data_IF_670102339810
#
_entry.id   IF_670102339810
#
_cell.length_a   1.000
_cell.length_b   1.000
_cell.length_c   1.000
_cell.angle_alpha   90.00
_cell.angle_beta   90.00
_cell.angle_gamma   90.00
#
_symmetry.space_group_name_H-M   'P 1'
#
loop_
_entity.id
_entity.type
_entity.pdbx_description
1 polymer ?
#
# COMPACT_ATOMS: atom_id res chain seq x y z
N UNK A 1 -28.25 29.14 34.54
CA UNK A 1 -27.31 28.68 34.56
C UNK A 1 -27.15 27.60 33.99
N UNK A 2 -25.98 27.73 32.95
CA UNK A 2 -25.72 26.52 31.80
C UNK A 2 -25.01 25.42 32.77
N UNK A 3 -25.10 24.01 31.46
CA UNK A 3 -24.23 23.09 31.62
C UNK A 3 -24.74 22.52 30.88
N UNK A 4 -24.58 22.06 29.78
CA UNK A 4 -24.86 20.97 29.02
C UNK A 4 -23.46 20.05 28.83
N UNK A 5 -24.36 18.71 28.96
CA UNK A 5 -22.86 17.84 28.79
C UNK A 5 -24.11 16.79 27.71
N UNK A 6 -23.15 17.20 26.56
CA UNK A 6 -23.55 15.97 25.19
C UNK A 6 -22.76 14.78 24.86
N UNK A 7 -23.75 13.85 24.91
CA UNK A 7 -23.23 12.29 24.79
C UNK A 7 -22.29 12.45 24.32
N UNK A 8 -20.76 11.52 24.47
CA UNK A 8 -19.46 11.43 23.89
C UNK A 8 -20.37 10.23 23.25
N UNK A 9 -20.69 9.99 21.58
CA UNK A 9 -20.98 9.21 20.90
C UNK A 9 -19.60 8.84 20.32
N UNK A 10 -18.98 7.17 20.90
CA UNK A 10 -17.75 6.63 20.35
C UNK A 10 -18.28 6.29 18.84
N UNK A 11 -18.11 6.70 17.79
CA UNK A 11 -18.62 6.52 16.58
C UNK A 11 -17.42 5.26 16.10
N UNK A 12 -17.58 4.41 16.29
CA UNK A 12 -16.58 3.13 15.76
C UNK A 12 -17.05 2.63 13.96
N UNK A 13 -16.57 4.13 13.36
CA UNK A 13 -16.35 3.83 11.80
C UNK A 13 -15.81 2.63 11.11
N UNK A 14 -16.26 1.85 10.83
CA UNK A 14 -16.15 0.70 10.06
C UNK A 14 -15.30 1.36 8.73
N UNK A 15 -14.41 1.75 8.22
CA UNK A 15 -13.24 1.73 7.61
C UNK A 15 -12.60 0.28 7.17
N UNK A 16 -13.48 -0.01 5.90
CA UNK A 16 -12.21 -1.31 5.00
C UNK A 16 -11.08 -0.66 4.70
N UNK A 17 -9.80 -1.99 4.82
CA UNK A 17 -8.34 -1.34 4.76
C UNK A 17 -8.76 -1.85 3.12
N UNK A 18 -7.92 -0.49 2.66
CA UNK A 18 -7.62 0.03 1.49
C UNK A 18 -6.10 -0.27 0.86
N UNK A 19 -6.39 -0.97 -0.21
CA UNK A 19 -5.02 -1.72 -0.58
C UNK A 19 -4.47 -0.86 -2.30
N UNK A 20 -3.66 -0.99 -2.25
CA UNK A 20 -3.11 -0.56 -3.57
C UNK A 20 -2.02 -1.51 -4.11
N UNK A 21 -1.38 -1.15 -5.04
CA UNK A 21 -0.26 -2.14 -5.57
C UNK A 21 1.34 -1.40 -6.77
N UNK A 22 2.04 -1.51 -6.47
CA UNK A 22 3.18 -0.97 -6.40
C UNK A 22 4.37 -1.52 -7.10
N UNK A 23 5.19 -1.68 -8.15
CA UNK A 23 6.32 -2.54 -8.78
C UNK A 23 7.69 -2.00 -7.60
N UNK A 24 8.51 -2.92 -7.19
CA UNK A 24 9.69 -2.62 -7.21
C UNK A 24 10.44 -2.36 -7.93
N UNK A 25 11.67 -1.78 -7.70
CA UNK A 25 12.80 -1.42 -9.16
C UNK A 25 13.18 -2.47 -9.61
N UNK A 26 13.44 -3.61 -8.83
CA UNK A 26 13.42 -5.15 -9.69
C UNK A 26 12.10 -5.48 -10.36
N UNK A 27 11.17 -4.96 -10.76
CA UNK A 27 9.81 -5.24 -11.24
C UNK A 27 8.76 -6.27 -10.73
N UNK A 28 9.13 -6.54 -9.66
CA UNK A 28 8.16 -7.49 -8.72
C UNK A 28 7.07 -6.56 -8.13
N UNK A 29 6.23 -7.28 -8.26
CA UNK A 29 4.79 -6.48 -8.17
C UNK A 29 4.93 -6.69 -5.87
N UNK A 30 4.22 -5.63 -5.53
CA UNK A 30 4.41 -4.90 -3.91
C UNK A 30 3.06 -5.06 -4.04
N UNK A 31 2.83 -5.24 -2.42
CA UNK A 31 0.75 -4.90 -1.84
C UNK A 31 1.38 -3.61 -0.81
N UNK A 32 0.71 -2.28 -0.80
CA UNK A 32 0.28 -1.51 -0.08
C UNK A 32 -0.76 -1.51 0.64
N UNK A 33 -0.62 -1.21 2.00
CA UNK A 33 -1.74 -1.33 2.69
C UNK A 33 -1.78 -0.48 4.33
N UNK A 34 -2.51 0.35 4.60
CA UNK A 34 -2.28 1.29 5.57
C UNK A 34 -1.22 2.13 5.82
N UNK A 35 -0.34 2.17 4.84
CA UNK A 35 1.13 2.84 4.58
C UNK A 35 2.36 1.89 5.03
N UNK A 36 1.79 1.02 5.33
CA UNK A 36 2.78 -0.33 4.84
C UNK A 36 3.09 -0.80 3.65
N UNK A 37 4.47 -1.65 3.84
CA UNK A 37 4.68 -2.72 1.93
C UNK A 37 4.69 -4.15 2.55
N UNK A 38 3.97 -5.03 1.59
CA UNK A 38 4.32 -6.19 1.64
C UNK A 38 4.53 -6.68 0.52
N UNK A 39 5.54 -7.84 0.81
CA UNK A 39 6.11 -8.45 -0.71
C UNK A 39 5.18 -10.46 -0.68
N UNK A 40 5.33 -10.53 -1.92
CA UNK A 40 4.38 -11.44 -2.20
C UNK A 40 5.13 -12.61 -1.53
N UNK A 41 4.91 -13.32 -0.88
CA UNK A 41 5.42 -15.03 -0.42
C UNK A 41 5.11 -16.40 -0.74
N UNK A 42 3.95 -16.47 -1.39
CA UNK A 42 3.77 -17.54 -2.49
C UNK A 42 2.42 -16.95 -3.18
N UNK A 43 2.32 -17.90 -4.15
CA UNK A 43 0.56 -17.75 -4.45
C UNK A 43 0.15 -19.21 -4.47
N UNK A 44 -1.16 -19.17 -4.46
CA UNK A 44 -2.00 -20.85 -4.78
C UNK A 44 -2.73 -20.54 -5.93
N UNK A 45 -3.56 -21.59 -6.42
CA UNK A 45 -4.65 -21.18 -7.63
C UNK A 45 -5.61 -20.29 -6.98
N UNK A 46 -6.20 -20.16 -6.33
CA UNK A 46 -7.08 -18.75 -5.70
C UNK A 46 -6.58 -17.66 -4.75
N UNK A 47 -5.32 -17.79 -4.43
CA UNK A 47 -4.57 -16.80 -3.13
C UNK A 47 -3.20 -16.12 -3.37
N UNK A 48 -2.98 -15.19 -3.26
CA UNK A 48 -1.87 -14.83 -3.33
C UNK A 48 -1.84 -14.12 -1.88
N UNK A 49 -0.43 -14.55 -0.75
CA UNK A 49 0.01 -14.13 0.53
C UNK A 49 0.93 -13.55 0.30
N UNK A 50 1.04 -12.28 1.08
CA UNK A 50 1.81 -11.35 1.00
C UNK A 50 2.25 -11.29 2.91
N UNK A 51 3.28 -11.05 2.68
CA UNK A 51 4.02 -10.69 4.47
C UNK A 51 4.58 -9.66 4.18
N UNK A 52 4.90 -8.37 5.54
CA UNK A 52 5.27 -7.63 5.59
C UNK A 52 6.65 -7.71 4.84
N UNK A 53 7.28 -6.32 4.55
CA UNK A 53 9.00 -6.80 3.50
C UNK A 53 9.92 -6.27 4.85
N UNK A 54 9.41 -5.97 6.37
CA UNK A 54 10.36 -6.16 7.71
C UNK A 54 10.54 -7.47 7.87
N UNK A 55 11.59 -8.48 8.14
CA UNK A 55 11.71 -9.60 8.36
C UNK A 55 11.23 -10.26 10.12
N UNK A 56 11.30 -9.16 10.49
CA UNK A 56 10.65 -8.89 12.34
C UNK A 56 9.03 -8.86 12.37
N UNK A 57 8.66 -8.39 11.37
CA UNK A 57 6.93 -8.21 11.26
C UNK A 57 6.35 -9.80 11.11
N UNK A 58 5.32 -9.92 11.68
CA UNK A 58 4.29 -10.55 11.73
C UNK A 58 3.12 -10.54 10.88
N UNK A 59 3.13 -9.13 10.55
CA UNK A 59 1.71 -8.64 9.20
C UNK A 59 1.60 -9.52 8.07
N UNK A 60 0.50 -9.96 7.59
CA UNK A 60 0.36 -10.76 6.65
C UNK A 60 -1.01 -10.06 6.03
N UNK A 61 -1.22 -10.25 5.04
CA UNK A 61 -2.55 -10.24 3.79
C UNK A 61 -2.40 -10.75 3.03
N UNK A 62 -3.97 -11.35 2.82
CA UNK A 62 -4.15 -12.35 1.36
C UNK A 62 -5.14 -11.54 0.91
N UNK A 63 -4.63 -12.00 -0.98
CA UNK A 63 -5.45 -11.23 -1.16
C UNK A 63 -6.13 -12.22 -2.56
N UNK A 64 -7.04 -12.74 -3.16
CA UNK A 64 -7.31 -13.19 -4.42
C UNK A 64 -6.51 -13.14 -5.13
N UNK A 65 -6.45 -14.03 -6.34
CA UNK A 65 -5.57 -13.70 -8.00
C UNK A 65 -6.11 -12.23 -8.65
N UNK A 66 -7.15 -11.82 -8.72
CA UNK A 66 -7.74 -10.84 -8.90
C UNK A 66 -6.69 -9.18 -8.15
N UNK A 67 -6.57 -9.43 -7.18
CA UNK A 67 -5.81 -8.54 -6.25
C UNK A 67 -7.29 -7.90 -4.90
N UNK A 68 -8.35 -8.67 -4.47
CA UNK A 68 -9.29 -8.51 -4.07
C UNK A 68 -8.97 -8.62 -2.61
N UNK A 69 -9.56 -7.78 -2.05
CA UNK A 69 -8.70 -8.40 -0.17
C UNK A 69 -9.34 -9.50 0.46
N UNK A 70 -9.05 -10.64 0.99
CA UNK A 70 -9.32 -12.02 1.37
C UNK A 70 -9.41 -12.20 2.65
N UNK A 71 -8.13 -11.14 2.98
CA UNK A 71 -7.62 -11.60 4.64
C UNK A 71 -6.88 -10.55 4.87
N UNK A 72 -7.02 -10.49 5.91
CA UNK A 72 -5.59 -8.62 6.43
C UNK A 72 -5.67 -9.37 8.31
N UNK A 73 -4.23 -9.21 8.70
CA UNK A 73 -3.68 -9.04 9.76
C UNK A 73 -2.69 -8.15 9.96
N UNK A 74 -2.81 -6.97 10.32
CA UNK A 74 -1.98 -5.82 9.89
C UNK A 74 -1.08 -4.99 11.24
N UNK A 75 -0.80 -6.09 11.79
CA UNK A 75 -0.76 -5.97 13.69
C UNK A 75 0.77 -5.67 13.09
N UNK A 76 1.24 -4.32 13.26
CA UNK A 76 3.36 -4.15 13.25
C UNK A 76 3.62 -3.81 14.12
N UNK A 77 5.21 -4.24 14.26
CA UNK A 77 5.66 -4.23 15.20
C UNK A 77 7.04 -2.79 14.76
N UNK A 78 7.00 -2.41 13.73
CA UNK A 78 7.66 -1.21 13.24
C UNK A 78 6.74 -0.01 12.78
N UNK A 79 7.59 0.95 12.24
CA UNK A 79 6.85 2.38 12.08
C UNK A 79 6.71 2.13 10.40
N UNK A 80 5.36 3.05 10.28
CA UNK A 80 5.05 2.64 8.65
C UNK A 80 6.49 3.26 7.54
N UNK A 81 6.29 2.68 6.60
CA UNK A 81 7.17 2.87 4.92
C UNK A 81 6.67 4.51 4.18
N UNK A 82 5.53 4.92 4.79
CA UNK A 82 4.83 6.19 3.67
C UNK A 82 6.16 7.15 3.10
N UNK A 83 7.34 7.32 3.59
CA UNK A 83 7.88 8.54 2.87
C UNK A 83 8.66 7.16 1.64
N UNK A 84 8.79 6.54 1.95
CA UNK A 84 9.34 5.01 0.88
C UNK A 84 8.26 4.99 -0.60
N UNK A 85 7.03 4.64 0.41
CA UNK A 85 5.95 4.91 -0.80
C UNK A 85 6.10 6.03 -1.41
N UNK A 86 5.51 6.70 -1.04
CA UNK A 86 5.75 8.58 -2.08
C UNK A 86 6.92 8.72 -3.31
N UNK A 87 7.91 8.23 -2.58
CA UNK A 87 9.29 8.23 -3.55
C UNK A 87 9.24 6.89 -4.53
N UNK A 88 8.02 5.61 -3.95
CA UNK A 88 8.02 4.68 -5.30
C UNK A 88 7.17 5.42 -6.11
N UNK A 89 5.92 5.59 -6.23
CA UNK A 89 4.47 6.37 -6.38
C UNK A 89 5.16 7.07 -7.59
N UNK A 90 6.16 8.56 -6.82
CA UNK A 90 6.56 9.33 -8.09
C UNK A 90 7.38 8.42 -8.91
N UNK A 91 8.95 7.99 -8.57
CA UNK A 91 9.47 7.23 -9.83
C UNK A 91 8.91 6.14 -10.52
N UNK A 92 7.45 5.86 -10.20
CA UNK A 92 6.66 5.13 -11.23
C UNK A 92 6.24 6.22 -12.01
N UNK A 93 5.62 7.21 -11.57
CA UNK A 93 4.91 8.48 -12.45
C UNK A 93 6.18 8.80 -13.24
N UNK A 94 7.14 8.92 -13.06
CA UNK A 94 8.36 9.34 -13.92
C UNK A 94 9.06 8.17 -15.10
N UNK A 95 8.53 6.83 -14.66
CA UNK A 95 8.57 6.02 -15.91
C UNK A 95 7.54 5.95 -16.58
N UNK A 96 6.45 5.52 -15.76
CA UNK A 96 5.57 5.89 -17.15
C UNK A 96 5.19 7.11 -17.89
N UNK A 97 5.86 8.25 -17.36
CA UNK A 97 6.08 9.65 -18.32
C UNK A 97 6.93 9.55 -19.64
N UNK A 98 8.43 9.01 -18.95
CA UNK A 98 9.07 8.38 -20.58
C UNK A 98 8.78 7.66 -21.64
N UNK A 99 7.93 6.73 -20.98
CA UNK A 99 6.93 5.59 -21.69
C UNK A 99 5.94 6.28 -22.59
N UNK A 100 4.95 6.80 -22.49
CA UNK A 100 4.25 7.09 -22.72
C UNK A 100 4.23 8.92 -23.53
N UNK A 101 5.33 9.44 -23.26
CA UNK A 101 5.43 11.11 -23.56
C UNK A 101 6.79 10.66 -25.00
N UNK A 102 5.69 11.24 -25.95
CA UNK A 102 6.92 11.15 -27.17
C UNK A 102 7.46 12.62 -27.17
N UNK A 103 6.98 13.42 -26.47
CA UNK A 103 7.49 14.78 -26.65
C UNK A 103 9.24 14.61 -26.07
N UNK A 104 10.00 15.20 -27.25
CA UNK A 104 11.50 15.60 -27.30
C UNK A 104 11.88 16.06 -25.84
N UNK A 105 13.23 16.09 -25.30
CA UNK A 105 13.20 16.94 -24.42
C UNK A 105 14.10 18.20 -25.36
N UNK A 106 13.55 19.96 -25.07
CA UNK A 106 13.87 20.36 -26.07
C UNK A 106 15.13 20.59 -25.14
N UNK A 107 16.66 20.38 -25.15
CA UNK A 107 17.62 20.89 -24.99
C UNK A 107 18.22 22.28 -25.49
N UNK A 108 18.21 23.57 -24.60
CA UNK A 108 18.26 24.58 -24.84
C UNK A 108 20.01 24.47 -25.01
N UNK A 109 20.00 24.58 -26.64
CA UNK A 109 21.35 24.54 -27.73
C UNK A 109 21.53 25.99 -27.02
#
# INVERSE_FOLDING_TARGET
MAAAVTSSEDETQSKSPTISFINSQKGKQLLIANEYIFKLNKTTTTTKYWKCVVNSCSAKIHTDVNGHLVKINDEHSHPSEKETIEVREFREKVKQRAVNETTPMLVLT
#
